data_IF_332277709092
#
_entry.id   IF_332277709092
#
_cell.length_a   1.000
_cell.length_b   1.000
_cell.length_c   1.000
_cell.angle_alpha   90.00
_cell.angle_beta   90.00
_cell.angle_gamma   90.00
#
_symmetry.space_group_name_H-M   'P 1'
#
loop_
_entity.id
_entity.type
_entity.pdbx_description
1 polymer ?
#
# COMPACT_ATOMS: atom_id res chain seq x y z
N UNK A 1 -10.03 26.39 -24.64
CA UNK A 1 -10.89 25.81 -23.52
C UNK A 1 -10.35 24.72 -23.62
N UNK A 2 -10.27 23.92 -22.89
CA UNK A 2 -9.71 22.27 -22.90
C UNK A 2 -11.27 21.59 -22.21
N UNK A 3 -11.93 21.45 -22.89
CA UNK A 3 -12.85 20.18 -22.70
C UNK A 3 -11.85 18.86 -22.48
N UNK A 4 -11.97 18.12 -21.65
CA UNK A 4 -11.40 16.66 -21.45
C UNK A 4 -12.48 16.08 -22.27
N UNK A 5 -11.88 15.08 -22.85
CA UNK A 5 -12.37 13.61 -23.66
C UNK A 5 -13.28 12.82 -22.75
N UNK A 6 -13.09 12.74 -21.34
CA UNK A 6 -13.85 11.77 -20.37
C UNK A 6 -15.21 11.78 -20.58
N UNK A 7 -16.26 13.50 -20.95
CA UNK A 7 -17.41 13.34 -20.83
C UNK A 7 -17.88 12.56 -21.90
N UNK A 8 -17.37 12.64 -23.08
CA UNK A 8 -17.90 11.09 -24.13
C UNK A 8 -18.10 10.05 -23.67
N UNK A 9 -17.13 9.28 -22.95
CA UNK A 9 -16.25 8.14 -22.73
C UNK A 9 -17.97 7.88 -21.84
N UNK A 10 -18.38 8.80 -20.71
CA UNK A 10 -19.23 8.43 -20.07
C UNK A 10 -21.14 8.71 -20.77
N UNK A 11 -20.84 9.25 -21.77
CA UNK A 11 -21.77 9.85 -22.21
C UNK A 11 -22.21 8.62 -22.88
N UNK A 12 -21.82 7.46 -23.33
CA UNK A 12 -21.65 6.52 -24.11
C UNK A 12 -21.84 4.76 -23.58
N UNK A 13 -21.44 4.61 -21.95
CA UNK A 13 -21.46 3.78 -21.16
C UNK A 13 -22.92 3.88 -20.72
N UNK A 14 -23.56 2.73 -21.42
CA UNK A 14 -25.02 2.60 -21.08
C UNK A 14 -25.27 1.28 -19.95
N UNK A 15 -23.96 1.70 -18.83
CA UNK A 15 -24.42 0.92 -17.50
C UNK A 15 -25.55 1.10 -16.61
N UNK A 16 -26.26 0.09 -16.41
CA UNK A 16 -27.65 0.34 -15.32
C UNK A 16 -27.00 1.15 -14.26
N UNK A 17 -27.65 1.78 -13.40
CA UNK A 17 -27.85 1.61 -12.35
C UNK A 17 -27.56 0.51 -11.48
N UNK A 18 -27.97 -0.28 -11.57
CA UNK A 18 -28.18 -1.72 -11.16
C UNK A 18 -26.82 -2.75 -11.29
N UNK A 19 -26.25 -2.53 -12.99
CA UNK A 19 -24.73 -3.02 -12.95
C UNK A 19 -23.85 -2.42 -12.28
N UNK A 20 -23.87 -0.99 -12.41
CA UNK A 20 -23.13 0.23 -11.32
C UNK A 20 -23.07 -0.27 -9.69
N UNK A 21 -24.25 -0.61 -9.28
CA UNK A 21 -24.45 -1.43 -8.02
C UNK A 21 -24.04 -2.45 -7.81
N UNK A 22 -24.27 -3.26 -9.00
CA UNK A 22 -23.63 -4.98 -8.95
C UNK A 22 -21.94 -5.18 -8.96
N UNK A 23 -21.51 -4.26 -9.90
CA UNK A 23 -20.10 -4.13 -9.26
C UNK A 23 -19.09 -3.30 -8.70
N UNK A 24 -20.17 -2.53 -7.58
CA UNK A 24 -20.09 -1.70 -6.79
C UNK A 24 -19.78 -2.76 -5.78
N UNK A 25 -21.05 -3.62 -5.67
CA UNK A 25 -21.21 -4.22 -4.63
C UNK A 25 -19.78 -6.14 -4.39
N UNK A 26 -19.72 -6.40 -6.11
CA UNK A 26 -19.15 -7.11 -6.14
C UNK A 26 -17.61 -7.03 -5.76
N UNK A 27 -17.06 -5.33 -5.95
CA UNK A 27 -15.41 -4.79 -5.44
C UNK A 27 -15.45 -4.78 -4.11
N UNK A 28 -16.69 -4.25 -3.33
CA UNK A 28 -16.89 -4.46 -2.43
C UNK A 28 -16.52 -6.10 -1.22
N UNK A 29 -17.14 -7.21 -2.28
CA UNK A 29 -17.10 -8.68 -1.81
C UNK A 29 -15.85 -8.92 -1.22
N UNK A 30 -14.96 -8.32 -2.20
CA UNK A 30 -13.52 -8.33 -2.06
C UNK A 30 -12.60 -7.75 -0.68
N UNK A 31 -12.87 -8.30 0.50
CA UNK A 31 -11.59 -7.92 1.65
C UNK A 31 -10.54 -7.24 0.47
N UNK A 32 -10.10 -5.59 1.45
CA UNK A 32 -8.94 -5.58 0.26
C UNK A 32 -7.47 -6.01 0.98
N UNK A 33 -7.14 -6.95 2.09
CA UNK A 33 -6.62 -7.85 2.54
C UNK A 33 -7.50 -9.18 2.68
N UNK A 34 -6.95 -10.46 2.14
CA UNK A 34 -7.37 -11.39 2.12
C UNK A 34 -7.31 -12.49 3.44
N UNK A 35 -8.58 -12.72 3.90
CA UNK A 35 -8.04 -13.64 5.26
C UNK A 35 -6.90 -14.20 5.11
N UNK A 36 -6.16 -15.20 4.31
CA UNK A 36 -5.16 -15.74 4.49
C UNK A 36 -4.00 -15.00 4.68
N UNK A 37 -3.95 -13.78 3.59
CA UNK A 37 -2.68 -12.75 4.30
C UNK A 37 -2.84 -11.82 5.40
N UNK A 38 -4.26 -12.17 5.86
CA UNK A 38 -4.51 -11.56 7.41
C UNK A 38 -3.87 -11.97 8.34
N UNK A 39 -4.08 -13.58 8.10
CA UNK A 39 -3.53 -14.96 9.16
C UNK A 39 -1.92 -14.60 8.56
N UNK A 40 -1.73 -14.27 7.81
CA UNK A 40 0.21 -14.49 7.41
C UNK A 40 0.42 -12.89 8.36
N UNK A 41 -0.16 -12.00 8.05
CA UNK A 41 -0.64 -10.98 9.09
C UNK A 41 0.06 -10.83 10.49
N UNK A 42 -1.06 -11.56 10.81
CA UNK A 42 -1.46 -11.33 12.35
C UNK A 42 -1.57 -12.52 13.12
N UNK A 43 -0.76 -13.81 12.54
CA UNK A 43 -1.06 -14.78 13.34
C UNK A 43 0.22 -15.26 14.27
N UNK A 44 -0.41 -15.96 15.65
CA UNK A 44 0.78 -16.42 16.80
C UNK A 44 2.04 -17.03 16.16
N UNK A 45 3.44 -16.30 15.49
CA UNK A 45 4.85 -16.37 15.96
C UNK A 45 5.55 -15.66 14.99
N UNK A 46 5.72 -14.22 15.19
CA UNK A 46 6.47 -12.96 15.27
C UNK A 46 7.42 -12.87 15.89
N UNK A 47 9.20 -12.69 15.39
CA UNK A 47 10.04 -11.83 15.57
C UNK A 47 9.83 -10.72 16.35
N UNK A 48 10.06 -10.98 18.00
CA UNK A 48 9.55 -9.52 18.36
C UNK A 48 9.97 -8.19 18.21
N UNK A 49 10.75 -8.13 17.14
CA UNK A 49 11.59 -6.59 16.69
C UNK A 49 10.60 -6.32 15.42
N UNK A 50 9.71 -6.59 15.13
CA UNK A 50 8.80 -6.47 14.12
C UNK A 50 7.41 -6.22 14.37
N UNK A 51 6.43 -6.15 13.83
CA UNK A 51 4.83 -6.05 14.27
C UNK A 51 4.00 -5.63 13.23
N UNK A 52 3.57 -6.25 12.73
CA UNK A 52 2.22 -5.80 11.47
C UNK A 52 1.31 -4.81 12.45
N UNK A 53 1.07 -3.86 12.24
CA UNK A 53 -0.12 -2.82 12.04
C UNK A 53 -1.18 -3.39 11.54
N UNK A 54 -2.41 -3.37 11.91
CA UNK A 54 -3.57 -3.67 11.19
C UNK A 54 -4.04 -2.84 10.79
N UNK A 55 -4.49 -2.21 9.49
CA UNK A 55 -5.39 -1.31 8.88
C UNK A 55 -6.54 -1.64 8.39
N UNK A 56 -6.90 -2.96 8.38
CA UNK A 56 -8.06 -2.89 7.46
C UNK A 56 -9.32 -2.24 7.80
N UNK A 57 -9.64 -1.72 9.25
CA UNK A 57 -10.52 -0.96 9.63
C UNK A 57 -10.49 0.54 8.93
N UNK A 58 -9.35 1.37 8.62
CA UNK A 58 -9.10 2.10 7.39
C UNK A 58 -8.78 2.11 6.22
N UNK A 59 -8.32 0.84 5.82
CA UNK A 59 -8.38 0.99 4.26
C UNK A 59 -9.97 0.70 3.51
N UNK A 60 -10.43 -0.65 4.20
CA UNK A 60 -12.28 -0.56 4.33
C UNK A 60 -12.91 0.63 4.44
N UNK A 61 -12.54 1.38 5.02
CA UNK A 61 -13.73 2.81 5.09
C UNK A 61 -13.09 3.78 4.53
N UNK A 62 -11.92 4.03 3.77
CA UNK A 62 -11.90 4.86 2.69
C UNK A 62 -11.97 4.34 1.33
N UNK A 63 -11.90 3.28 1.25
CA UNK A 63 -11.91 2.31 0.35
C UNK A 63 -13.57 2.51 -0.32
N UNK A 64 -14.51 1.85 0.61
CA UNK A 64 -15.70 2.85 0.13
C UNK A 64 -15.89 4.16 0.11
N UNK A 65 -15.71 5.20 0.12
CA UNK A 65 -15.63 6.15 -0.23
C UNK A 65 -15.07 6.75 -1.55
N UNK A 66 -14.22 5.67 -1.94
CA UNK A 66 -13.72 5.51 -3.37
C UNK A 66 -15.11 5.46 -4.39
N UNK A 67 -14.79 6.40 -5.51
CA UNK A 67 -15.89 6.50 -6.68
C UNK A 67 -15.15 5.99 -7.50
N UNK A 68 -16.05 5.03 -8.37
CA UNK A 68 -15.87 4.20 -9.10
C UNK A 68 -15.41 5.11 -10.32
N UNK A 69 -14.37 4.77 -11.09
CA UNK A 69 -13.97 5.52 -12.58
C UNK A 69 -13.27 7.00 -12.26
N UNK A 70 -13.13 7.56 -10.72
CA UNK A 70 -12.64 8.42 -10.45
C UNK A 70 -10.92 8.31 -10.38
N UNK A 71 -10.36 9.29 -10.81
CA UNK A 71 -8.49 9.29 -10.45
C UNK A 71 -7.99 8.03 -10.93
N UNK A 72 -8.40 7.29 -12.04
CA UNK A 72 -7.82 6.46 -12.80
C UNK A 72 -6.37 6.92 -12.99
N UNK A 73 -6.21 8.20 -13.44
CA UNK A 73 -4.77 8.88 -14.02
C UNK A 73 -3.66 8.16 -12.90
N UNK A 74 -4.08 8.42 -11.62
CA UNK A 74 -3.14 8.29 -10.57
C UNK A 74 -2.94 6.89 -10.44
N UNK A 75 -3.45 5.93 -10.93
CA UNK A 75 -3.28 4.11 -10.58
C UNK A 75 -3.15 3.57 -11.93
N UNK A 76 -2.95 4.47 -13.08
CA UNK A 76 -2.25 4.31 -14.27
C UNK A 76 -1.00 4.64 -14.39
N UNK A 77 -0.97 6.02 -13.99
CA UNK A 77 0.48 6.62 -13.56
C UNK A 77 1.60 5.42 -12.57
N UNK A 78 0.90 5.23 -11.48
CA UNK A 78 1.72 4.51 -11.11
C UNK A 78 2.08 2.68 -11.09
N UNK A 79 1.11 2.40 -11.86
CA UNK A 79 1.37 1.12 -12.51
C UNK A 79 2.38 1.44 -13.90
N UNK A 80 2.44 2.59 -14.53
CA UNK A 80 3.62 2.49 -15.03
C UNK A 80 4.74 2.97 -14.29
N UNK A 81 4.49 3.69 -13.96
CA UNK A 81 6.10 3.79 -13.18
C UNK A 81 6.46 2.93 -12.24
N UNK A 82 6.00 1.99 -11.73
CA UNK A 82 6.23 0.96 -11.25
C UNK A 82 7.20 -0.22 -12.09
N UNK A 83 6.57 -0.16 -13.57
CA UNK A 83 6.97 -1.17 -14.39
C UNK A 83 8.40 -0.35 -15.53
N UNK A 84 8.24 1.08 -15.22
CA UNK A 84 9.71 1.60 -15.44
C UNK A 84 10.75 1.26 -15.07
N UNK A 85 12.01 0.83 -15.19
CA UNK A 85 13.09 0.58 -14.69
C UNK A 85 13.54 1.75 -14.46
N UNK A 86 13.68 2.90 -15.61
CA UNK A 86 14.48 3.76 -15.16
C UNK A 86 13.72 4.89 -14.55
N UNK A 87 12.33 4.83 -13.68
CA UNK A 87 11.80 5.20 -13.17
C UNK A 87 12.66 5.47 -11.47
N UNK A 88 12.61 6.62 -11.14
CA UNK A 88 12.61 6.96 -9.31
C UNK A 88 12.00 6.13 -8.70
N UNK A 89 12.72 5.67 -7.72
CA UNK A 89 11.99 4.88 -6.38
C UNK A 89 11.58 5.60 -5.56
N UNK A 90 10.66 6.28 -5.51
CA UNK A 90 10.00 7.24 -4.97
C UNK A 90 8.64 7.76 -6.02
N UNK A 91 7.89 7.58 -5.78
CA UNK A 91 6.43 8.01 -6.51
C UNK A 91 5.81 8.90 -5.56
N UNK A 92 5.60 10.43 -5.63
CA UNK A 92 5.04 11.40 -4.26
C UNK A 92 3.75 11.99 -4.98
N UNK A 93 2.55 11.43 -4.37
CA UNK A 93 0.67 11.81 -5.09
C UNK A 93 0.68 13.18 -3.75
N UNK A 94 0.64 14.55 -4.73
CA UNK A 94 0.39 15.74 -3.72
C UNK A 94 -1.02 16.35 -4.40
N UNK A 95 -1.57 16.81 -3.07
CA UNK A 95 -2.79 17.74 -3.10
C UNK A 95 -3.38 18.11 -2.33
N UNK A 96 -4.14 19.26 -2.19
CA UNK A 96 -4.69 19.92 -1.17
C UNK A 96 -5.33 18.90 -0.06
N UNK A 97 -5.78 19.81 1.53
CA UNK A 97 -6.58 19.11 2.23
C UNK A 97 -7.78 18.60 1.42
N UNK A 98 -8.31 17.44 1.87
CA UNK A 98 -9.16 16.82 1.57
C UNK A 98 -9.90 16.66 -0.29
N UNK A 99 -9.00 16.60 -1.18
CA UNK A 99 -9.23 15.93 -1.98
C UNK A 99 -8.79 14.29 -2.72
N UNK A 100 -8.98 14.02 -0.97
CA UNK A 100 -9.23 12.02 -1.19
C UNK A 100 -7.79 11.74 -1.53
N UNK A 101 -6.60 11.77 -1.04
CA UNK A 101 -5.11 11.51 -1.31
C UNK A 101 -5.30 10.02 -0.70
N UNK A 102 -5.73 9.77 0.55
CA UNK A 102 -5.80 8.87 1.79
C UNK A 102 -6.78 7.65 0.71
N UNK A 103 -8.20 8.03 0.13
CA UNK A 103 -9.24 7.71 -0.71
C UNK A 103 -8.60 6.85 -1.60
N UNK A 104 -7.60 7.73 -2.23
CA UNK A 104 -6.93 6.94 -3.75
C UNK A 104 -5.98 5.78 -3.40
N UNK A 105 -4.89 6.08 -1.77
CA UNK A 105 -4.25 5.58 -1.28
C UNK A 105 -4.72 3.73 -0.98
N UNK A 106 -5.96 4.00 -0.25
CA UNK A 106 -6.91 2.62 -0.05
C UNK A 106 -7.06 1.83 -1.25
N UNK A 107 -7.59 2.82 -2.59
CA UNK A 107 -8.07 1.92 -3.80
C UNK A 107 -6.89 1.42 -4.22
N UNK A 108 -5.58 2.32 -4.37
CA UNK A 108 -4.42 1.59 -5.11
C UNK A 108 -3.89 0.59 -4.54
N UNK A 109 -3.77 0.24 -3.23
CA UNK A 109 -3.26 -0.56 -1.98
C UNK A 109 -4.32 -1.98 -2.33
N UNK A 110 -5.71 -1.82 -2.95
CA UNK A 110 -6.61 -2.97 -2.90
C UNK A 110 -6.39 -3.35 -3.98
N UNK A 111 -5.51 -2.69 -5.31
CA UNK A 111 -5.36 -2.75 -6.64
C UNK A 111 -4.26 -3.68 -7.03
N UNK A 112 -3.22 -3.53 -6.08
CA UNK A 112 -2.39 -3.92 -5.50
C UNK A 112 -1.98 -5.05 -4.91
N UNK A 113 -3.07 -5.26 -4.36
CA UNK A 113 -3.38 -7.03 -2.80
C UNK A 113 -3.86 -7.46 -4.40
N UNK A 114 -4.97 -7.55 -5.29
CA UNK A 114 -5.71 -8.30 -5.92
C UNK A 114 -4.44 -8.50 -6.97
N UNK A 115 -3.29 -7.81 -7.49
CA UNK A 115 -2.22 -8.36 -7.87
C UNK A 115 -1.05 -9.30 -7.44
N UNK A 116 -1.19 -9.20 -5.95
CA UNK A 116 -0.24 -9.61 -5.38
C UNK A 116 1.32 -8.76 -5.51
N UNK A 117 0.95 -7.71 -5.43
CA UNK A 117 2.23 -6.37 -5.74
C UNK A 117 2.52 -5.27 -4.15
N UNK A 118 1.66 -5.44 -3.24
CA UNK A 118 1.39 -4.63 -2.39
C UNK A 118 2.70 -5.05 -1.51
N UNK A 119 3.90 -5.02 -1.22
CA UNK A 119 4.86 -5.15 -0.33
C UNK A 119 4.39 -5.04 1.25
N UNK A 120 3.87 -3.49 1.72
CA UNK A 120 3.77 -3.48 2.48
C UNK A 120 3.22 -1.82 2.55
N UNK A 121 2.09 -1.70 4.05
CA UNK A 121 1.11 -0.26 3.96
C UNK A 121 1.45 0.35 5.00
N UNK A 122 1.50 1.68 5.39
CA UNK A 122 1.06 2.60 6.43
C UNK A 122 0.00 3.98 6.14
N UNK A 123 -1.12 3.32 6.79
CA UNK A 123 -1.55 5.03 6.80
C UNK A 123 -1.71 5.60 8.40
N UNK A 124 -0.92 6.78 8.10
CA UNK A 124 -0.35 7.86 9.24
C UNK A 124 -1.64 8.20 9.48
N UNK A 125 -1.69 8.45 10.79
CA UNK A 125 -3.32 9.46 11.68
C UNK A 125 -2.28 10.37 12.43
N UNK A 126 -2.24 11.57 12.32
CA UNK A 126 -1.94 12.98 13.17
C UNK A 126 -2.32 13.08 14.69
N UNK A 127 -3.48 12.31 14.70
CA UNK A 127 -3.57 11.70 16.31
C UNK A 127 -3.47 10.99 17.23
N UNK A 128 -2.82 10.26 16.62
CA UNK A 128 -2.15 8.99 16.95
C UNK A 128 -1.19 8.45 16.82
N UNK A 129 -0.32 8.98 17.65
CA UNK A 129 1.31 8.51 18.23
C UNK A 129 1.41 7.02 17.57
N UNK A 130 0.70 6.14 17.95
CA UNK A 130 0.70 4.62 17.45
C UNK A 130 1.07 4.20 15.89
N UNK A 131 0.35 5.69 14.99
CA UNK A 131 0.52 5.38 13.72
C UNK A 131 1.47 6.71 13.16
N UNK A 132 2.23 7.44 13.52
CA UNK A 132 2.63 8.18 13.20
C UNK A 132 4.20 8.24 13.61
N UNK A 133 4.45 7.76 14.80
CA UNK A 133 5.86 8.06 14.82
C UNK A 133 6.81 7.08 13.80
N UNK A 134 8.36 7.65 13.50
CA UNK A 134 8.83 6.92 12.39
C UNK A 134 8.88 5.66 12.77
N UNK A 135 9.62 5.21 13.88
CA UNK A 135 9.77 4.24 14.63
C UNK A 135 8.73 2.67 14.56
N UNK A 136 7.63 3.31 14.97
CA UNK A 136 6.34 2.79 15.00
C UNK A 136 6.17 2.04 13.07
N UNK A 137 6.16 3.37 12.03
CA UNK A 137 6.18 3.22 10.70
C UNK A 137 7.54 1.91 10.30
N UNK A 138 8.48 2.00 10.58
CA UNK A 138 9.55 1.12 10.35
C UNK A 138 9.23 -0.32 10.92
N UNK A 139 9.01 -0.50 12.20
CA UNK A 139 8.52 -1.85 12.82
C UNK A 139 7.45 -2.18 11.86
N UNK A 140 6.43 -1.76 11.65
CA UNK A 140 5.25 -2.17 10.85
C UNK A 140 5.49 -2.49 9.50
N UNK A 141 6.41 -1.84 9.00
CA UNK A 141 6.65 -2.17 7.66
C UNK A 141 7.72 -3.51 7.64
N UNK A 142 8.40 -3.15 8.03
CA UNK A 142 8.91 -4.67 8.43
C UNK A 142 8.45 -5.79 9.03
N UNK A 143 7.87 -5.89 10.25
CA UNK A 143 6.58 -6.84 9.72
C UNK A 143 6.01 -7.31 9.08
N UNK A 144 5.30 -6.61 8.24
CA UNK A 144 4.53 -6.94 6.91
C UNK A 144 5.57 -7.43 5.74
N UNK A 145 7.14 -6.85 5.27
CA UNK A 145 7.53 -6.96 4.65
C UNK A 145 7.95 -9.30 4.76
N UNK A 146 8.16 -9.70 6.07
CA UNK A 146 8.53 -11.00 6.50
C UNK A 146 7.31 -11.11 6.21
N UNK A 147 5.81 -10.60 6.02
CA UNK A 147 5.22 -11.90 5.15
C UNK A 147 5.14 -11.45 4.08
N UNK A 148 5.43 -10.74 2.88
CA UNK A 148 5.20 -10.54 1.35
C UNK A 148 6.05 -10.51 0.59
N UNK A 149 7.79 -10.68 1.26
CA UNK A 149 9.03 -10.77 0.47
C UNK A 149 9.73 -11.94 0.95
N UNK A 150 9.83 -12.58 0.20
CA UNK A 150 11.18 -14.09 0.21
C UNK A 150 12.05 -13.58 0.91
N UNK A 151 12.45 -14.24 2.28
CA UNK A 151 14.03 -14.37 2.34
C UNK A 151 14.10 -12.99 3.37
N UNK A 152 12.68 -12.25 3.63
CA UNK A 152 13.48 -11.15 4.38
C UNK A 152 13.18 -11.07 5.62
N UNK A 153 12.65 -12.07 6.37
CA UNK A 153 12.15 -12.54 7.62
C UNK A 153 13.87 -13.32 7.72
N UNK A 154 14.29 -13.72 7.25
CA UNK A 154 15.37 -14.18 7.83
C UNK A 154 17.06 -13.08 7.35
N UNK A 155 17.03 -12.48 6.37
CA UNK A 155 17.52 -10.95 6.55
C UNK A 155 17.30 -10.35 7.43
N UNK A 156 16.47 -9.88 8.06
CA UNK A 156 15.80 -9.40 9.29
C UNK A 156 16.23 -9.67 10.46
N UNK A 157 16.35 -11.20 10.85
CA UNK A 157 17.05 -11.74 11.96
C UNK A 157 18.73 -11.66 11.70
N UNK A 158 19.42 -11.41 10.87
CA UNK A 158 20.83 -11.32 10.75
C UNK A 158 21.26 -9.59 11.14
N UNK A 159 19.86 -8.82 11.48
CA UNK A 159 20.16 -7.38 11.48
C UNK A 159 19.27 -6.87 12.61
N UNK A 160 17.84 -7.85 13.54
CA UNK A 160 17.40 -8.36 14.59
C UNK A 160 18.77 -7.98 15.65
N UNK A 161 18.19 -6.67 16.21
CA UNK A 161 19.09 -6.98 17.82
C UNK A 161 19.73 -5.31 17.59
N UNK A 162 19.57 -4.16 16.74
CA UNK A 162 19.72 -2.45 16.68
C UNK A 162 18.65 -1.91 17.79
N UNK A 163 18.70 -2.27 19.32
CA UNK A 163 18.16 -1.10 20.16
C UNK A 163 18.53 0.48 19.96
N UNK A 164 17.84 0.88 18.70
CA UNK A 164 18.11 2.35 18.80
C UNK A 164 16.99 3.70 18.82
N UNK A 165 17.09 4.47 19.42
CA UNK A 165 16.41 5.98 19.05
C UNK A 165 16.14 6.58 17.61
N UNK A 166 17.56 6.00 17.05
CA UNK A 166 17.95 7.10 15.50
C UNK A 166 16.89 6.62 14.84
N UNK A 167 16.18 7.42 13.91
CA UNK A 167 15.22 7.05 12.67
C UNK A 167 15.98 6.20 11.85
N UNK A 168 17.27 7.13 11.08
CA UNK A 168 18.17 6.45 10.25
C UNK A 168 18.75 5.39 10.56
N UNK A 169 19.30 4.68 11.85
CA UNK A 169 19.92 3.47 12.44
C UNK A 169 18.71 2.43 11.93
N UNK A 170 17.31 2.84 12.38
CA UNK A 170 16.52 1.83 12.46
C UNK A 170 15.88 1.60 11.16
N UNK A 171 15.64 2.48 10.19
CA UNK A 171 15.48 2.21 8.93
C UNK A 171 16.92 1.39 8.45
N UNK A 172 17.54 1.44 8.48
CA UNK A 172 18.85 0.82 8.17
C UNK A 172 18.78 -0.28 8.38
N UNK A 173 18.54 -0.49 9.32
CA UNK A 173 18.62 -1.93 10.36
C UNK A 173 17.30 -2.75 10.06
N UNK A 174 16.17 -2.39 9.63
CA UNK A 174 14.74 -2.69 9.71
C UNK A 174 14.18 -2.96 8.34
N UNK A 175 14.91 -2.04 7.50
CA UNK A 175 13.91 -1.93 6.05
C UNK A 175 15.28 -1.97 5.27
N UNK A 176 16.43 -1.50 4.88
CA UNK A 176 17.32 -1.14 4.03
C UNK A 176 18.41 -2.11 3.98
N UNK A 177 18.87 -2.50 4.87
CA UNK A 177 19.88 -3.80 5.16
C UNK A 177 18.67 -5.44 4.55
N UNK A 178 17.77 -5.48 5.04
CA UNK A 178 17.45 -6.94 4.90
C UNK A 178 16.34 -6.88 3.03
N UNK A 179 16.47 -5.89 2.94
CA UNK A 179 16.05 -5.41 1.60
C UNK A 179 16.88 -5.81 0.33
N UNK A 180 18.09 -5.53 1.21
CA UNK A 180 19.51 -5.22 -0.07
C UNK A 180 19.98 -6.94 -0.24
N UNK A 181 19.35 -7.56 0.63
CA UNK A 181 20.02 -9.12 1.16
C UNK A 181 18.90 -10.34 0.23
N UNK A 182 17.79 -9.79 0.16
CA UNK A 182 16.62 -10.60 -1.05
C UNK A 182 17.17 -10.16 -2.02
N UNK A 183 16.43 -11.68 -3.08
CA UNK A 183 16.45 -11.14 -4.11
C UNK A 183 15.76 -10.35 -4.65
N UNK A 184 16.13 -9.47 -5.71
CA UNK A 184 15.30 -8.44 -6.20
C UNK A 184 13.97 -9.14 -7.02
N UNK A 185 12.80 -8.39 -7.43
CA UNK A 185 11.70 -9.37 -8.19
C UNK A 185 12.87 -9.36 -9.40
N UNK A 186 12.03 -10.16 -10.31
CA UNK A 186 12.77 -10.75 -11.42
C UNK A 186 12.23 -10.06 -12.64
N UNK A 187 11.14 -9.34 -12.79
CA UNK A 187 10.69 -7.92 -13.68
C UNK A 187 9.64 -7.45 -13.59
N UNK A 188 9.34 -6.64 -14.51
CA UNK A 188 8.07 -5.22 -14.25
C UNK A 188 6.76 -5.62 -13.46
N UNK A 189 6.59 -7.19 -13.55
CA UNK A 189 4.99 -7.93 -13.35
C UNK A 189 5.45 -8.33 -11.71
N UNK A 190 6.59 -8.39 -11.05
CA UNK A 190 7.02 -8.75 -10.12
C UNK A 190 7.24 -8.04 -9.16
N UNK A 191 7.73 -6.73 -9.65
CA UNK A 191 8.21 -5.37 -8.72
C UNK A 191 6.73 -4.79 -7.59
N UNK A 192 7.65 -4.80 -6.72
CA UNK A 192 6.63 -4.77 -5.07
C UNK A 192 6.42 -3.44 -4.53
N UNK A 193 5.00 -2.77 -4.20
CA UNK A 193 4.96 -1.14 -3.86
C UNK A 193 4.73 -1.25 -2.67
N UNK A 194 5.63 -0.29 -1.83
CA UNK A 194 4.85 0.12 -0.63
C UNK A 194 4.42 1.44 -0.21
N UNK A 195 2.92 1.13 0.32
CA UNK A 195 2.04 2.48 -0.03
C UNK A 195 2.08 3.30 1.55
N UNK A 196 2.15 4.58 1.40
CA UNK A 196 2.59 5.51 2.38
C UNK A 196 1.53 6.75 2.46
N UNK A 197 0.51 6.17 3.37
CA UNK A 197 -0.44 7.43 3.39
C UNK A 197 0.40 8.17 4.55
N UNK A 198 0.59 9.89 4.02
CA UNK A 198 1.31 10.65 4.78
C UNK A 198 0.16 11.27 5.52
N UNK A 199 0.74 11.58 6.62
CA UNK A 199 -0.18 13.28 7.70
C UNK A 199 -0.67 14.27 6.39
N UNK A 200 -1.86 14.12 6.53
CA UNK A 200 -2.54 15.53 6.30
C UNK A 200 -2.23 16.59 7.34
#
# INVERSE_FOLDING_TARGET
RWQPAWEEKFADAKISRDEALKCWKDAEAKAAISEELYEKLHGTNRSGAAEALDFSAIVNEKRGQHLPGTREWVFEAVLRWRTDPDSAKLFWLVGGGGTGKSVAAAELLARLLDKQNAAAWHFCKHTEPARSAPAVLLRSLAGMLCATVEGFEDALKESAGVESDKVDELFEALVAKPLRSVKAPRGADDALVLVIDALD
#
